data_IF_378260320620
#
_entry.id   IF_378260320620
#
_cell.length_a   1.000
_cell.length_b   1.000
_cell.length_c   1.000
_cell.angle_alpha   90.00
_cell.angle_beta   90.00
_cell.angle_gamma   90.00
#
_symmetry.space_group_name_H-M   'P 1'
#
loop_
_entity.id
_entity.type
_entity.pdbx_description
1 polymer ?
#
# COMPACT_ATOMS: atom_id res chain seq x y z
N UNK A 1 9.11 12.30 11.75
CA UNK A 1 7.91 12.50 12.18
C UNK A 1 6.84 12.43 10.46
N UNK A 2 6.10 12.14 10.36
CA UNK A 2 4.95 12.05 9.55
C UNK A 2 4.72 13.59 9.62
N UNK A 3 4.54 14.41 8.35
CA UNK A 3 4.38 15.68 8.13
C UNK A 3 3.26 15.96 8.29
N UNK A 4 2.07 14.73 7.96
CA UNK A 4 0.60 14.85 8.62
C UNK A 4 0.64 14.92 10.04
N UNK A 5 1.29 14.13 10.92
CA UNK A 5 1.02 13.83 12.40
C UNK A 5 0.96 15.61 13.32
N UNK A 6 2.12 16.18 12.63
CA UNK A 6 2.57 17.37 12.84
C UNK A 6 1.85 18.27 12.78
N UNK A 7 1.06 18.55 11.57
CA UNK A 7 -0.14 18.98 11.41
C UNK A 7 -1.66 18.92 11.89
N UNK A 8 -1.65 18.03 11.99
CA UNK A 8 -2.52 17.88 12.89
C UNK A 8 -2.31 17.99 14.53
N UNK A 9 -1.30 17.90 14.69
CA UNK A 9 -0.96 18.16 16.19
C UNK A 9 -0.70 19.88 16.27
N UNK A 10 -0.48 20.37 15.55
CA UNK A 10 -0.49 22.15 15.41
C UNK A 10 -2.11 22.86 15.43
N UNK A 11 -2.90 22.16 14.77
CA UNK A 11 -4.19 22.13 14.67
C UNK A 11 -4.85 21.92 15.46
N UNK A 12 -4.37 21.00 16.43
CA UNK A 12 -5.76 20.51 17.27
C UNK A 12 -4.97 21.63 18.75
N UNK A 13 -3.76 21.93 19.25
CA UNK A 13 -2.92 23.13 19.94
C UNK A 13 -4.13 24.08 19.48
N UNK A 14 -4.35 24.90 18.27
CA UNK A 14 -4.94 25.80 17.79
C UNK A 14 -6.48 25.68 18.19
N UNK A 15 -6.74 24.28 18.14
CA UNK A 15 -8.32 24.63 18.73
C UNK A 15 -8.66 24.39 19.95
N UNK A 16 -7.50 24.11 20.65
CA UNK A 16 -7.72 24.09 22.20
C UNK A 16 -7.13 25.09 22.58
N UNK A 17 -6.88 26.33 22.05
CA UNK A 17 -6.43 27.87 22.18
C UNK A 17 -5.17 27.56 23.35
N UNK A 18 -4.15 26.77 23.10
CA UNK A 18 -2.79 26.53 23.48
C UNK A 18 -1.59 27.15 22.90
N UNK A 19 -2.61 27.83 20.97
CA UNK A 19 -1.17 28.26 20.26
C UNK A 19 -1.87 29.57 19.62
N UNK A 20 -1.21 30.51 19.38
CA UNK A 20 -1.75 31.76 18.47
C UNK A 20 -1.46 31.41 16.78
N UNK A 21 -0.68 30.16 16.71
CA UNK A 21 -0.41 29.97 15.48
C UNK A 21 -1.32 30.16 14.27
N UNK A 22 -1.13 31.02 13.41
CA UNK A 22 -2.13 31.03 12.52
C UNK A 22 -2.07 29.66 11.21
N UNK A 23 -3.47 29.53 10.13
CA UNK A 23 -3.29 28.31 9.53
C UNK A 23 -2.52 28.58 8.23
N UNK A 24 -1.98 29.66 8.09
CA UNK A 24 -1.03 29.92 7.17
C UNK A 24 0.42 29.71 7.60
N UNK A 25 0.65 30.13 8.75
CA UNK A 25 2.28 29.67 9.53
C UNK A 25 2.16 28.19 9.87
N UNK A 26 0.95 27.05 10.24
CA UNK A 26 0.98 25.85 9.94
C UNK A 26 1.41 24.75 8.62
N UNK A 27 0.58 26.02 8.05
CA UNK A 27 0.75 25.26 6.34
C UNK A 27 2.18 25.47 5.97
N UNK A 28 2.62 26.60 6.21
CA UNK A 28 4.59 26.91 6.06
C UNK A 28 5.39 25.98 6.75
N UNK A 29 5.30 25.53 8.09
CA UNK A 29 5.95 25.18 9.05
C UNK A 29 5.91 23.14 8.24
N UNK A 30 4.70 23.04 8.21
CA UNK A 30 4.53 21.30 7.46
C UNK A 30 4.31 21.03 6.45
N UNK A 31 4.66 22.41 5.47
CA UNK A 31 4.93 22.36 4.29
C UNK A 31 3.85 21.88 3.33
N UNK A 32 2.82 21.98 3.81
CA UNK A 32 1.06 21.48 3.31
C UNK A 32 1.05 22.97 2.65
N UNK A 33 -0.33 22.90 1.92
CA UNK A 33 -0.77 23.57 1.13
C UNK A 33 -1.95 24.49 2.00
N UNK A 34 -2.19 25.55 2.27
CA UNK A 34 -3.17 26.31 3.30
C UNK A 34 -4.32 25.47 3.06
N UNK A 35 -5.34 25.27 1.78
CA UNK A 35 -6.29 24.26 1.47
C UNK A 35 -6.81 23.15 2.26
N UNK A 36 -5.06 22.61 2.37
CA UNK A 36 -5.36 21.16 2.62
C UNK A 36 -5.22 21.54 4.02
N UNK A 37 -4.50 22.44 4.95
CA UNK A 37 -4.49 22.46 6.27
C UNK A 37 -6.13 22.78 6.78
N UNK A 38 -6.83 23.21 6.04
CA UNK A 38 -8.02 23.83 6.35
C UNK A 38 -9.03 22.42 6.14
N UNK A 39 -8.66 21.58 5.45
CA UNK A 39 -9.33 19.91 4.74
C UNK A 39 -9.10 19.35 6.13
N UNK A 40 -7.85 19.62 6.75
CA UNK A 40 -7.74 18.71 7.88
C UNK A 40 -8.42 19.05 9.09
N UNK A 41 -8.57 20.47 9.10
CA UNK A 41 -8.98 20.83 10.10
C UNK A 41 -10.63 20.48 10.45
N UNK A 42 -11.52 20.45 9.17
CA UNK A 42 -12.88 19.93 9.28
C UNK A 42 -12.79 18.17 9.41
N UNK A 43 -12.14 17.92 8.78
CA UNK A 43 -11.66 16.47 8.76
C UNK A 43 -11.63 15.80 10.81
N UNK A 44 -10.71 17.00 11.83
CA UNK A 44 -10.76 17.18 13.05
C UNK A 44 -11.88 16.95 13.76
N UNK A 45 -12.77 18.37 13.27
CA UNK A 45 -13.68 18.74 14.05
C UNK A 45 -14.99 17.77 13.31
N UNK A 46 -15.06 16.68 12.57
CA UNK A 46 -15.83 15.68 12.13
C UNK A 46 -15.78 14.55 12.86
N UNK A 47 -14.20 14.49 13.59
CA UNK A 47 -13.56 13.15 13.88
C UNK A 47 -13.45 12.15 12.92
N UNK A 48 -13.57 12.09 11.34
CA UNK A 48 -12.97 11.46 10.65
C UNK A 48 -11.65 11.64 10.51
N UNK A 49 -10.73 12.25 10.84
CA UNK A 49 -9.27 11.85 10.66
C UNK A 49 -8.52 10.76 10.99
N UNK A 50 -8.36 10.16 9.45
CA UNK A 50 -7.10 8.81 9.62
C UNK A 50 -6.04 9.19 9.36
N UNK A 51 -5.15 9.08 10.47
CA UNK A 51 -3.45 9.09 10.39
C UNK A 51 -2.73 7.75 9.49
N UNK A 52 -3.63 6.68 9.42
CA UNK A 52 -3.17 6.22 8.98
C UNK A 52 -2.66 6.18 6.94
N UNK A 53 -2.07 6.32 6.48
CA UNK A 53 -2.05 6.19 4.80
C UNK A 53 -2.77 4.91 3.98
N UNK A 54 -3.93 5.52 3.55
CA UNK A 54 -4.76 3.66 2.92
C UNK A 54 -4.27 3.08 1.92
N UNK A 55 -4.14 2.07 2.61
CA UNK A 55 -4.46 0.76 1.65
C UNK A 55 -3.35 0.25 1.12
N UNK A 56 -2.10 0.45 1.85
CA UNK A 56 -0.85 -0.13 1.82
C UNK A 56 -0.77 -1.71 1.88
N UNK A 57 -1.90 -2.69 2.24
CA UNK A 57 -2.09 -4.25 1.78
C UNK A 57 -3.65 -4.42 1.69
N UNK A 58 -4.12 -3.28 0.31
CA UNK A 58 -5.01 -3.80 -0.18
C UNK A 58 -4.22 -4.82 -1.67
N UNK A 59 -4.58 -6.33 -1.38
CA UNK A 59 -4.22 -7.11 -2.43
C UNK A 59 -5.11 -6.70 -3.42
N UNK A 60 -4.70 -6.40 -4.65
CA UNK A 60 -5.42 -6.08 -5.75
C UNK A 60 -6.29 -7.09 -6.39
N UNK A 61 -6.88 -6.70 -7.18
CA UNK A 61 -8.40 -7.46 -8.03
C UNK A 61 -7.76 -9.28 -8.29
N UNK A 62 -6.41 -8.79 -9.13
CA UNK A 62 -5.80 -9.93 -10.09
C UNK A 62 -4.76 -10.56 -9.30
N UNK A 63 -4.41 -10.59 -7.83
CA UNK A 63 -4.02 -11.38 -7.01
C UNK A 63 -4.01 -12.73 -7.16
N UNK A 64 -3.23 -13.45 -7.70
CA UNK A 64 -3.16 -14.98 -7.45
C UNK A 64 -3.98 -15.90 -6.32
N UNK A 65 -4.91 -16.37 -5.98
CA UNK A 65 -5.44 -17.04 -5.00
C UNK A 65 -4.74 -18.39 -4.32
N UNK A 66 -4.64 -18.21 -3.57
CA UNK A 66 -3.52 -18.99 -2.16
C UNK A 66 -3.71 -20.79 -3.01
N UNK A 67 -5.11 -20.85 -3.56
CA UNK A 67 -5.30 -22.92 -4.37
C UNK A 67 -4.42 -22.22 -5.63
N UNK A 68 -4.66 -21.63 -6.49
CA UNK A 68 -4.01 -21.83 -7.89
C UNK A 68 -2.31 -21.72 -7.47
N UNK A 69 -1.61 -20.71 -6.80
CA UNK A 69 -1.03 -20.85 -6.31
C UNK A 69 0.29 -22.36 -6.03
N UNK A 70 -0.77 -22.99 -5.13
CA UNK A 70 -0.41 -23.99 -4.39
C UNK A 70 -0.38 -25.36 -5.82
N UNK A 71 -1.57 -25.14 -6.85
CA UNK A 71 -1.78 -25.69 -7.90
C UNK A 71 -0.45 -25.74 -8.67
N UNK A 72 0.11 -24.30 -8.90
CA UNK A 72 1.17 -24.43 -10.03
C UNK A 72 2.43 -24.61 -9.48
N UNK A 73 2.61 -24.74 -8.28
CA UNK A 73 3.97 -25.51 -7.85
C UNK A 73 3.56 -27.01 -7.09
N UNK A 74 3.05 -27.16 -7.25
CA UNK A 74 2.53 -29.12 -7.25
C UNK A 74 2.76 -29.39 -8.40
N UNK A 75 2.22 -29.01 -9.51
CA UNK A 75 2.66 -29.52 -10.99
C UNK A 75 4.17 -29.47 -11.28
N UNK A 76 4.44 -28.39 -11.23
CA UNK A 76 5.68 -27.98 -11.80
C UNK A 76 6.95 -29.02 -11.08
N UNK A 77 6.80 -28.70 -9.56
CA UNK A 77 7.57 -29.92 -8.89
C UNK A 77 7.42 -31.25 -9.09
N UNK A 78 6.31 -31.97 -9.61
CA UNK A 78 6.18 -33.37 -10.33
C UNK A 78 6.97 -33.48 -11.85
N UNK A 79 6.78 -32.21 -12.29
CA UNK A 79 7.42 -32.11 -13.83
C UNK A 79 8.71 -32.11 -14.00
N UNK A 80 9.53 -32.34 -14.41
CA UNK A 80 11.12 -32.38 -15.00
C UNK A 80 11.41 -31.47 -16.29
N UNK A 81 10.11 -30.64 -17.00
CA UNK A 81 10.21 -29.26 -17.91
C UNK A 81 10.97 -28.13 -17.27
N UNK A 82 11.56 -27.53 -18.46
CA UNK A 82 11.66 -26.46 -18.16
C UNK A 82 10.79 -25.37 -18.54
N UNK A 83 10.54 -23.98 -17.63
CA UNK A 83 9.88 -23.08 -17.05
C UNK A 83 9.19 -22.91 -18.32
N UNK A 84 9.55 -22.72 -19.54
CA UNK A 84 9.38 -21.89 -20.91
C UNK A 84 7.87 -23.26 -21.18
N UNK A 85 8.45 -24.69 -20.96
CA UNK A 85 7.47 -26.22 -21.72
C UNK A 85 6.40 -25.68 -20.19
N UNK A 86 6.56 -25.79 -18.98
CA UNK A 86 5.59 -25.55 -18.18
C UNK A 86 4.57 -24.32 -18.57
N UNK A 87 5.05 -22.74 -18.89
CA UNK A 87 4.01 -21.99 -18.96
C UNK A 87 3.08 -22.22 -20.71
N UNK A 88 3.62 -23.18 -21.27
CA UNK A 88 3.08 -23.78 -22.49
C UNK A 88 2.22 -25.01 -22.33
N UNK A 89 2.16 -25.45 -21.09
CA UNK A 89 1.29 -26.69 -20.81
C UNK A 89 -0.38 -25.56 -19.86
N UNK A 90 0.69 -24.88 -18.80
CA UNK A 90 -0.31 -24.30 -17.86
C UNK A 90 -1.75 -23.57 -18.26
N UNK A 91 -1.15 -22.45 -19.63
CA UNK A 91 -1.76 -21.86 -20.38
C UNK A 91 -2.57 -20.45 -19.82
N UNK A 92 -2.77 -20.52 -18.49
CA UNK A 92 -4.19 -19.85 -17.92
C UNK A 92 -3.05 -18.34 -17.24
N UNK A 93 -2.25 -18.82 -16.97
CA UNK A 93 -1.43 -17.27 -15.91
C UNK A 93 0.01 -17.32 -17.41
N UNK A 94 0.07 -15.67 -17.26
CA UNK A 94 0.63 -15.21 -17.85
C UNK A 94 2.53 -15.93 -17.52
N UNK A 95 3.41 -16.01 -18.61
CA UNK A 95 4.86 -16.45 -18.02
C UNK A 95 5.30 -15.79 -16.52
N UNK A 96 5.29 -14.50 -16.79
CA UNK A 96 5.99 -13.35 -15.58
C UNK A 96 4.79 -13.77 -14.29
N UNK A 97 3.83 -13.89 -14.38
CA UNK A 97 3.36 -14.79 -12.90
C UNK A 97 3.35 -16.30 -12.55
N UNK A 98 4.12 -16.90 -13.44
CA UNK A 98 4.31 -18.35 -12.75
C UNK A 98 5.07 -18.17 -12.42
N UNK A 99 6.49 -17.73 -13.31
CA UNK A 99 7.77 -17.26 -12.81
C UNK A 99 8.24 -16.90 -11.77
N UNK A 100 7.64 -15.87 -10.97
CA UNK A 100 7.44 -15.18 -9.81
C UNK A 100 6.79 -15.88 -8.66
N UNK A 101 5.82 -16.84 -9.20
CA UNK A 101 5.23 -17.84 -8.46
C UNK A 101 6.49 -18.82 -7.83
N UNK A 102 7.16 -18.94 -8.87
CA UNK A 102 8.09 -20.71 -8.50
C UNK A 102 9.10 -19.77 -8.42
N UNK A 103 9.42 -18.83 -8.03
CA UNK A 103 10.92 -17.88 -7.76
C UNK A 103 10.92 -17.62 -6.01
N UNK A 104 9.28 -17.35 -5.94
CA UNK A 104 8.76 -17.06 -4.77
C UNK A 104 9.25 -18.03 -3.87
N UNK A 105 8.90 -19.78 -4.36
CA UNK A 105 8.78 -20.70 -3.73
C UNK A 105 10.19 -21.52 -4.02
N UNK A 106 11.02 -20.62 -3.99
CA UNK A 106 12.92 -21.37 -3.99
C UNK A 106 12.77 -22.56 -4.90
N UNK A 107 12.18 -22.78 -6.30
CA UNK A 107 12.22 -23.60 -7.04
C UNK A 107 13.24 -23.40 -8.82
N UNK A 108 12.99 -22.06 -8.67
CA UNK A 108 13.98 -21.33 -9.84
C UNK A 108 15.05 -20.35 -8.96
N UNK A 109 16.67 -20.76 -9.28
CA UNK A 109 17.55 -20.01 -8.78
C UNK A 109 17.51 -18.52 -9.44
N UNK A 110 17.78 -17.44 -8.98
CA UNK A 110 18.03 -15.99 -9.02
C UNK A 110 18.15 -15.68 -10.37
#
# INVERSE_FOLDING_TARGET
>A
MNRKETAVAFIKEKLEQNSFRTYKEIAEITGYHPKYILKLKKQILNNEIKLEHGNKNKIGSRALPYQEEMKIVNLYKRSNVSVRKFCQFYETRSYSCIYNVLKRNNLIKK
#
